data_IF_843054151001
#
_entry.id   IF_843054151001
#
_cell.length_a   1.000
_cell.length_b   1.000
_cell.length_c   1.000
_cell.angle_alpha   90.00
_cell.angle_beta   90.00
_cell.angle_gamma   90.00
#
_symmetry.space_group_name_H-M   'P 1'
#
loop_
_entity.id
_entity.type
_entity.pdbx_description
1 polymer ?
#
# COMPACT_ATOMS: atom_id res chain seq x y z
N UNK A 1 -29.93 -2.39 -13.43
CA UNK A 1 -29.91 -3.03 -12.32
C UNK A 1 -30.86 -2.91 -10.97
N UNK A 2 -31.44 -3.80 -10.75
CA UNK A 2 -32.69 -4.21 -9.62
C UNK A 2 -32.28 -3.77 -8.83
N UNK A 3 -33.01 -3.03 -7.67
CA UNK A 3 -33.04 -2.75 -6.17
C UNK A 3 -32.77 -3.81 -5.53
N UNK A 4 -33.06 -5.01 -5.66
CA UNK A 4 -32.37 -6.25 -4.87
C UNK A 4 -30.65 -6.36 -4.95
N UNK A 5 -30.37 -6.43 -6.60
CA UNK A 5 -28.99 -6.17 -7.08
C UNK A 5 -28.09 -5.25 -6.54
N UNK A 6 -28.54 -4.03 -6.42
CA UNK A 6 -27.84 -2.99 -5.80
C UNK A 6 -27.70 -3.15 -4.17
N UNK A 7 -28.95 -3.71 -3.62
CA UNK A 7 -28.96 -4.10 -2.05
C UNK A 7 -27.38 -5.40 -1.77
N UNK A 8 -27.81 -6.39 -3.04
CA UNK A 8 -26.70 -7.39 -2.69
C UNK A 8 -25.23 -6.99 -2.96
N UNK A 9 -24.67 -5.93 -3.98
CA UNK A 9 -23.80 -4.95 -3.92
C UNK A 9 -23.26 -4.85 -2.93
N UNK A 10 -24.16 -3.70 -2.30
CA UNK A 10 -24.06 -3.05 -1.06
C UNK A 10 -23.53 -3.73 0.03
N UNK A 11 -24.05 -4.70 0.38
CA UNK A 11 -23.92 -5.62 1.21
C UNK A 11 -22.89 -6.07 1.42
N UNK A 12 -22.30 -6.80 0.38
CA UNK A 12 -21.22 -7.28 -0.26
C UNK A 12 -19.83 -6.40 -0.20
N UNK A 13 -19.73 -5.92 -0.66
CA UNK A 13 -18.90 -4.72 -0.78
C UNK A 13 -18.75 -4.19 0.81
N UNK A 14 -19.50 -3.58 1.83
CA UNK A 14 -19.17 -3.58 3.23
C UNK A 14 -18.74 -4.87 3.87
N UNK A 15 -18.89 -6.23 3.53
CA UNK A 15 -18.50 -7.43 4.23
C UNK A 15 -16.79 -7.27 3.42
N UNK A 16 -16.65 -7.75 2.41
CA UNK A 16 -15.34 -7.17 1.54
C UNK A 16 -14.76 -6.23 2.48
N UNK A 17 -14.95 -4.93 2.69
CA UNK A 17 -14.04 -4.16 2.78
C UNK A 17 -13.73 -4.71 4.64
N UNK A 18 -14.19 -4.92 5.68
CA UNK A 18 -13.84 -5.53 6.71
C UNK A 18 -12.91 -6.43 6.79
N UNK A 19 -13.21 -7.67 5.64
CA UNK A 19 -12.58 -8.47 5.75
C UNK A 19 -11.33 -8.60 5.22
N UNK A 20 -11.31 -6.95 3.84
CA UNK A 20 -9.73 -7.57 3.41
C UNK A 20 -9.09 -5.87 4.47
N UNK A 21 -9.95 -5.45 4.66
CA UNK A 21 -9.12 -4.55 6.28
C UNK A 21 -8.53 -5.48 7.02
N UNK A 22 -9.20 -6.40 7.77
CA UNK A 22 -8.54 -7.89 8.78
C UNK A 22 -7.46 -8.31 8.37
N UNK A 23 -7.69 -8.70 7.16
CA UNK A 23 -6.57 -9.40 6.47
C UNK A 23 -4.85 -8.82 6.15
N UNK A 24 -5.71 -7.70 5.72
CA UNK A 24 -4.28 -6.72 5.51
C UNK A 24 -3.92 -6.05 6.42
N UNK A 25 -4.44 -6.21 7.35
CA UNK A 25 -4.06 -5.70 9.05
C UNK A 25 -3.18 -6.84 9.25
N UNK A 26 -3.64 -8.25 9.70
CA UNK A 26 -2.81 -9.75 9.76
C UNK A 26 -1.62 -9.00 9.07
N UNK A 27 -1.35 -9.15 7.77
CA UNK A 27 -0.34 -9.10 6.82
C UNK A 27 0.70 -7.97 7.29
N UNK A 28 0.52 -6.97 7.39
CA UNK A 28 0.77 -5.70 7.78
C UNK A 28 1.59 -5.83 9.08
N UNK A 29 0.74 -6.69 10.02
CA UNK A 29 1.49 -6.83 11.51
C UNK A 29 2.53 -8.20 11.07
N UNK A 30 2.36 -9.19 10.42
CA UNK A 30 3.21 -10.03 9.87
C UNK A 30 4.67 -9.33 9.14
N UNK A 31 4.34 -8.38 8.40
CA UNK A 31 5.34 -7.56 7.66
C UNK A 31 6.09 -6.91 8.42
N UNK A 32 5.64 -6.36 9.52
CA UNK A 32 6.41 -5.54 10.55
C UNK A 32 7.26 -6.08 10.86
N UNK A 33 7.31 -7.58 11.20
CA UNK A 33 8.67 -8.21 11.81
C UNK A 33 9.49 -8.43 10.96
N UNK A 34 9.25 -8.14 9.29
CA UNK A 34 10.35 -9.04 8.23
C UNK A 34 10.67 -7.63 7.72
N UNK A 35 10.52 -6.57 7.71
CA UNK A 35 10.63 -5.09 7.10
C UNK A 35 11.77 -4.35 8.09
N UNK A 36 13.19 -4.83 7.67
CA UNK A 36 13.93 -3.89 8.63
C UNK A 36 13.94 -2.15 8.73
N UNK A 37 14.60 -1.73 10.02
CA UNK A 37 13.85 -0.35 9.90
C UNK A 37 15.04 0.78 9.58
N UNK A 38 14.12 1.92 8.95
CA UNK A 38 14.75 2.91 8.49
C UNK A 38 15.99 3.82 9.38
N UNK A 39 16.89 3.68 9.45
CA UNK A 39 18.07 4.45 10.40
C UNK A 39 18.99 4.50 9.69
N UNK A 40 19.84 5.16 9.89
CA UNK A 40 21.63 5.67 9.74
C UNK A 40 21.92 4.87 9.15
N UNK A 41 22.10 3.69 9.75
CA UNK A 41 23.31 2.16 9.09
C UNK A 41 22.55 2.77 7.36
N UNK A 42 21.50 2.31 7.42
CA UNK A 42 20.35 1.88 6.17
C UNK A 42 21.07 3.24 5.30
N UNK A 43 20.59 4.58 5.63
CA UNK A 43 20.91 5.49 4.71
C UNK A 43 22.31 5.82 4.42
N UNK A 44 23.18 4.97 4.59
CA UNK A 44 25.31 5.24 4.37
C UNK A 44 25.36 3.88 3.45
N UNK A 45 24.10 2.85 3.46
CA UNK A 45 24.71 2.12 2.43
C UNK A 45 24.45 2.40 0.91
N UNK A 46 24.91 1.83 0.06
CA UNK A 46 24.67 2.25 -1.49
C UNK A 46 23.41 2.40 -1.95
N UNK A 47 23.40 3.25 -3.14
CA UNK A 47 22.28 3.63 -3.22
C UNK A 47 21.16 2.57 -4.28
N UNK A 48 22.44 1.23 -4.35
CA UNK A 48 21.64 0.09 -5.23
C UNK A 48 21.32 -0.85 -4.30
N UNK A 49 22.05 -0.71 -3.29
CA UNK A 49 21.30 -1.30 -1.95
C UNK A 49 20.11 -1.13 -1.88
N UNK A 50 19.92 0.07 -1.30
CA UNK A 50 18.24 0.81 -0.68
C UNK A 50 17.60 0.79 -1.68
N UNK A 51 17.54 0.89 -3.12
CA UNK A 51 16.41 0.55 -3.92
C UNK A 51 16.31 -0.61 -4.54
N UNK A 52 17.03 -1.59 -3.87
CA UNK A 52 17.22 -3.43 -4.01
C UNK A 52 16.39 -3.84 -2.85
N UNK A 53 17.01 -3.19 -1.23
CA UNK A 53 15.59 -3.52 -0.19
C UNK A 53 14.55 -3.38 -0.71
N UNK A 54 14.30 -2.00 -1.00
CA UNK A 54 12.85 -1.13 -1.17
C UNK A 54 11.83 -1.77 -2.36
N UNK A 55 12.85 -2.56 -3.37
CA UNK A 55 11.98 -2.97 -4.51
C UNK A 55 11.62 -4.72 -3.99
N UNK A 56 12.94 -5.01 -3.33
CA UNK A 56 12.62 -6.83 -2.96
C UNK A 56 11.25 -6.68 -1.70
N UNK A 57 11.33 -5.61 -0.51
CA UNK A 57 10.30 -5.53 0.25
C UNK A 57 8.65 -5.50 -0.14
N UNK A 58 9.00 -4.54 -1.34
CA UNK A 58 7.54 -4.36 -2.49
C UNK A 58 7.25 -5.73 -3.39
N UNK A 59 7.59 -6.48 -3.50
CA UNK A 59 7.71 -7.36 -4.26
C UNK A 59 7.02 -8.88 -3.45
N UNK A 60 7.90 -8.78 -2.22
CA UNK A 60 6.69 -9.50 -1.25
C UNK A 60 5.81 -9.16 -0.76
N UNK A 61 5.51 -8.36 -0.60
CA UNK A 61 4.32 -7.24 -0.23
C UNK A 61 3.08 -7.79 -1.93
N UNK A 62 3.38 -7.65 -2.68
CA UNK A 62 2.91 -7.56 -4.02
C UNK A 62 2.58 -9.46 -4.21
N UNK A 63 3.54 -9.81 -3.83
CA UNK A 63 3.09 -11.37 -4.23
C UNK A 63 2.15 -11.98 -3.04
N UNK A 64 1.97 -11.48 -1.85
CA UNK A 64 0.69 -12.16 -0.55
C UNK A 64 -0.21 -11.45 -1.37
N UNK A 65 -0.26 -10.10 -1.63
CA UNK A 65 -1.74 -9.63 -2.09
C UNK A 65 -1.90 -10.54 -3.11
N UNK A 66 -1.55 -10.71 -4.10
CA UNK A 66 -1.76 -11.44 -5.05
C UNK A 66 -2.31 -12.83 -4.70
N UNK A 67 -1.69 -13.23 -4.18
CA UNK A 67 -2.15 -14.78 -3.75
C UNK A 67 -3.42 -14.78 -3.05
N UNK A 68 -3.31 -13.73 -2.23
CA UNK A 68 -4.58 -13.62 -0.75
C UNK A 68 -5.89 -13.20 -1.59
N UNK A 69 -5.86 -12.12 -2.54
CA UNK A 69 -6.97 -12.05 -3.63
C UNK A 69 -7.11 -12.91 -4.30
N UNK A 70 -6.03 -13.83 -5.25
CA UNK A 70 -6.58 -14.97 -6.10
C UNK A 70 -7.14 -15.98 -5.20
N UNK A 71 -6.85 -16.10 -3.80
CA UNK A 71 -7.95 -17.36 -2.99
C UNK A 71 -8.92 -16.96 -2.61
N UNK A 72 -8.82 -15.41 -2.60
CA UNK A 72 -10.64 -14.78 -1.78
C UNK A 72 -11.68 -14.94 -3.10
N UNK A 73 -11.08 -14.55 -4.48
CA UNK A 73 -11.93 -14.37 -5.83
C UNK A 73 -12.72 -15.68 -5.50
N UNK A 74 -12.16 -17.00 -5.73
CA UNK A 74 -12.78 -18.06 -5.92
C UNK A 74 -13.84 -18.53 -4.63
N UNK A 75 -14.32 -17.57 -3.73
CA UNK A 75 -15.45 -17.82 -2.67
C UNK A 75 -16.51 -17.06 -3.25
N UNK A 76 -17.69 -17.79 -2.56
CA UNK A 76 -19.15 -17.19 -3.35
C UNK A 76 -19.13 -15.76 -2.91
N UNK A 77 -20.35 -15.35 -2.96
CA UNK A 77 -20.34 -13.64 -2.93
C UNK A 77 -21.65 -14.33 -2.11
N UNK A 78 -21.85 -14.07 -0.69
CA UNK A 78 -22.58 -13.53 0.43
C UNK A 78 -23.96 -13.23 -0.62
N UNK A 79 -24.24 -12.38 -0.14
CA UNK A 79 -25.61 -12.01 -1.34
C UNK A 79 -26.01 -11.99 -2.58
N UNK A 80 -26.41 -12.41 -3.32
CA UNK A 80 -26.53 -12.80 -4.92
C UNK A 80 -26.31 -11.74 -5.84
N UNK A 81 -25.10 -11.88 -6.29
CA UNK A 81 -25.24 -11.26 -7.32
C UNK A 81 -24.81 -11.67 -8.46
N UNK A 82 -24.92 -10.45 -9.74
CA UNK A 82 -24.37 -11.31 -10.89
C UNK A 82 -22.60 -11.44 -10.69
N UNK A 83 -22.17 -12.32 -11.55
CA UNK A 83 -21.11 -12.76 -11.64
C UNK A 83 -20.04 -11.85 -11.89
N UNK A 84 -20.65 -11.15 -12.91
CA UNK A 84 -19.66 -9.91 -13.24
C UNK A 84 -19.70 -8.53 -12.02
N UNK A 85 -20.70 -8.09 -11.52
CA UNK A 85 -20.82 -7.18 -10.27
C UNK A 85 -19.73 -7.73 -8.96
N UNK A 86 -20.29 -9.44 -8.71
CA UNK A 86 -18.97 -10.08 -7.85
C UNK A 86 -17.43 -9.37 -7.92
N UNK A 87 -17.45 -9.88 -9.03
CA UNK A 87 -15.95 -10.01 -9.38
C UNK A 87 -15.06 -8.30 -9.62
N UNK A 88 -16.42 -7.25 -9.84
CA UNK A 88 -15.82 -5.96 -9.58
C UNK A 88 -15.44 -5.59 -8.42
N UNK A 89 -16.58 -5.62 -7.40
CA UNK A 89 -16.32 -5.31 -6.51
C UNK A 89 -15.44 -6.02 -5.54
N UNK A 90 -15.34 -7.12 -6.21
CA UNK A 90 -13.76 -8.15 -4.53
C UNK A 90 -12.87 -7.43 -5.85
N UNK A 91 -12.28 -7.19 -7.28
CA UNK A 91 -10.99 -6.22 -7.63
C UNK A 91 -11.03 -4.68 -6.96
N UNK A 92 -11.89 -4.22 -6.42
CA UNK A 92 -11.88 -2.79 -6.20
C UNK A 92 -11.86 -2.73 -4.68
N UNK A 93 -12.53 -3.52 -4.17
CA UNK A 93 -12.33 -4.48 -2.49
C UNK A 93 -11.29 -4.42 -2.22
N UNK A 94 -10.62 -5.27 -2.63
CA UNK A 94 -9.37 -6.44 -2.45
C UNK A 94 -7.89 -5.18 -2.92
N UNK A 95 -8.13 -4.32 -4.28
CA UNK A 95 -7.22 -2.89 -4.40
C UNK A 95 -7.75 -2.10 -3.36
N UNK A 96 -8.05 -1.22 -3.27
CA UNK A 96 -8.46 -0.57 -2.46
C UNK A 96 -8.39 -0.35 -1.03
N UNK A 97 -8.77 -1.45 -0.01
CA UNK A 97 -8.89 -1.77 1.09
C UNK A 97 -7.53 -2.26 1.97
N UNK A 98 -7.40 -3.52 1.28
CA UNK A 98 -5.57 -4.42 1.61
C UNK A 98 -5.09 -3.43 1.25
N UNK A 99 -4.44 -2.30 0.04
CA UNK A 99 -3.67 -1.63 -0.05
C UNK A 99 -3.48 -0.86 1.05
N UNK A 100 -4.57 0.43 1.42
CA UNK A 100 -4.82 0.65 2.94
C UNK A 100 -4.33 0.06 3.82
N UNK A 101 -5.07 -1.16 4.40
CA UNK A 101 -4.41 -1.64 5.62
C UNK A 101 -2.90 -1.84 5.62
N UNK A 102 -2.63 -2.32 4.43
CA UNK A 102 -0.59 -3.10 4.50
C UNK A 102 -0.03 -1.65 5.04
N UNK A 103 0.07 -0.40 4.99
CA UNK A 103 0.67 0.73 5.60
C UNK A 103 0.21 1.07 6.92
N UNK A 104 -0.65 0.11 7.86
CA UNK A 104 -1.15 0.33 8.74
C UNK A 104 0.34 0.22 10.38
N UNK A 105 1.05 -0.47 9.53
CA UNK A 105 1.84 -1.26 10.69
C UNK A 105 3.16 -0.70 9.92
N UNK A 106 3.69 -0.37 8.67
CA UNK A 106 4.97 -0.69 7.73
C UNK A 106 5.15 0.94 7.80
N UNK A 107 5.66 0.97 9.06
CA UNK A 107 6.30 2.18 9.18
C UNK A 107 7.84 2.63 9.10
N UNK A 108 8.67 1.48 8.17
CA UNK A 108 9.61 1.89 7.65
C UNK A 108 9.93 1.95 6.72
N UNK A 109 8.97 1.59 5.70
CA UNK A 109 8.86 1.00 4.18
C UNK A 109 8.29 3.10 3.58
N UNK A 110 7.45 3.36 4.22
CA UNK A 110 7.28 4.91 4.04
C UNK A 110 7.87 5.72 3.95
N UNK A 111 9.27 5.66 4.82
CA UNK A 111 10.34 6.02 5.21
C UNK A 111 11.26 6.16 4.19
N UNK A 112 11.42 4.69 4.12
CA UNK A 112 12.55 4.20 3.29
C UNK A 112 12.24 5.05 1.58
N UNK A 113 10.82 5.08 1.24
CA UNK A 113 10.58 5.43 -0.09
C UNK A 113 10.70 6.99 -0.33
N UNK A 114 10.37 7.40 0.89
CA UNK A 114 10.31 8.95 0.99
C UNK A 114 11.75 9.21 0.76
N UNK A 115 12.36 8.95 1.95
CA UNK A 115 13.81 9.17 1.24
C UNK A 115 14.47 9.21 0.39
N UNK A 116 14.42 8.02 -0.47
CA UNK A 116 14.37 7.59 -2.26
C UNK A 116 14.00 8.78 -3.31
N UNK A 117 12.79 9.07 -2.92
CA UNK A 117 12.27 10.15 -3.70
C UNK A 117 13.08 11.32 -3.25
N UNK A 118 13.30 11.28 -2.26
CA UNK A 118 14.20 13.13 -2.23
C UNK A 118 15.65 12.88 -2.68
N UNK A 119 16.08 11.92 -2.50
CA UNK A 119 17.46 11.55 -2.78
C UNK A 119 17.70 11.87 -4.38
N UNK A 120 16.88 11.37 -5.27
CA UNK A 120 16.79 11.19 -6.36
C UNK A 120 15.85 12.65 -7.49
N UNK A 121 15.06 13.16 -6.62
CA UNK A 121 14.64 14.50 -6.73
C UNK A 121 14.71 15.94 -6.18
N UNK A 122 15.23 15.97 -5.10
CA UNK A 122 15.79 17.43 -4.73
C UNK A 122 16.31 18.17 -5.46
N UNK A 123 17.65 17.51 -6.40
CA UNK A 123 18.27 18.01 -7.38
C UNK A 123 17.61 19.00 -8.64
N UNK A 124 16.62 18.23 -8.58
CA UNK A 124 15.90 18.15 -10.12
C UNK A 124 14.90 19.67 -9.87
N UNK A 125 14.24 19.22 -8.68
CA UNK A 125 13.46 20.07 -8.26
C UNK A 125 14.05 21.46 -7.70
N UNK A 126 14.74 21.50 -7.07
CA UNK A 126 15.84 22.65 -7.03
C UNK A 126 16.02 23.97 -7.75
N UNK A 127 16.38 22.77 -8.81
CA UNK A 127 16.96 23.48 -10.26
C UNK A 127 15.70 23.72 -11.63
N UNK A 128 14.32 23.27 -11.54
CA UNK A 128 12.81 23.14 -12.08
C UNK A 128 11.99 24.61 -10.94
N UNK A 129 11.90 24.26 -10.15
CA UNK A 129 11.61 25.01 -9.17
C UNK A 129 12.38 26.00 -8.23
N UNK A 130 13.01 26.88 -8.26
CA UNK A 130 13.87 27.69 -7.44
C UNK A 130 13.16 28.12 -6.36
N UNK A 131 12.83 27.23 -5.41
CA UNK A 131 12.03 28.06 -4.39
C UNK A 131 12.64 29.35 -3.56
N UNK A 132 12.25 30.39 -3.61
CA UNK A 132 11.92 31.62 -3.33
C UNK A 132 12.75 31.34 -2.03
N UNK A 133 14.26 31.85 -1.56
CA UNK A 133 15.09 31.62 -0.59
C UNK A 133 14.00 31.94 0.97
N UNK A 134 13.27 31.12 1.45
CA UNK A 134 13.05 31.29 3.12
C UNK A 134 14.34 31.10 3.64
N UNK A 135 14.82 32.33 3.63
CA UNK A 135 15.53 32.73 5.21
C UNK A 135 15.54 31.63 6.25
N UNK A 136 16.80 30.84 6.07
CA UNK A 136 17.12 30.00 7.11
C UNK A 136 18.02 30.99 7.86
N UNK A 137 17.30 32.13 8.76
CA UNK A 137 17.76 33.45 9.65
C UNK A 137 18.67 32.09 10.83
N UNK A 138 19.65 32.09 10.69
CA UNK A 138 20.47 31.82 11.76
C UNK A 138 19.83 31.98 13.42
N UNK A 139 19.08 30.87 14.25
CA UNK A 139 18.99 31.56 15.53
C UNK A 139 19.93 30.39 15.97
N UNK A 140 20.92 31.19 16.55
CA UNK A 140 22.61 31.13 17.38
C UNK A 140 21.99 30.87 18.48
#
# INVERSE_FOLDING_TARGET
MKLEEIIGVTLNTGILAIFYTAIGGIVSYLLYYFVDEHNEEWEQRSTLYQVGDVSLQLAVIGTIIFWITYIIKEAPPIFHVSRELDALVDTYMSGVFFAYSMFLFIDFLDSKIKFLYHKAFDRHFEKMFPLRKTNKKKTT
#
